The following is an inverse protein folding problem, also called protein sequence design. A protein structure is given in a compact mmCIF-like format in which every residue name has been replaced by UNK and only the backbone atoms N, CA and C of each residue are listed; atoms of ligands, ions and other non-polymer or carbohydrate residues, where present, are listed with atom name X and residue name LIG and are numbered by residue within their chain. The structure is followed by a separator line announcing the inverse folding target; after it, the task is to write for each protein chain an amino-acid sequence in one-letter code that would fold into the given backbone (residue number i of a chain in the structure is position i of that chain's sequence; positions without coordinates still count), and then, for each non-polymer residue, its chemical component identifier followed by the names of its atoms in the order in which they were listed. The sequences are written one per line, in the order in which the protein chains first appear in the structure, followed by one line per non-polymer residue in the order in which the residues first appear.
data_IF_730036745339
#
_entry.id   IF_730036745339
#
_cell.length_a   1.000
_cell.length_b   1.000
_cell.length_c   1.000
_cell.angle_alpha   90.00
_cell.angle_beta   90.00
_cell.angle_gamma   90.00
#
_symmetry.space_group_name_H-M   'P 1'
#
loop_
_entity.id
_entity.type
_entity.pdbx_description
1 polymer ?
#
# COMPACT_ATOMS: atom_id res chain seq x y z
N UNK A 1 26.15 -33.38 55.20
CA UNK A 1 24.21 -33.47 54.53
C UNK A 1 24.30 -32.45 53.74
N UNK A 2 24.53 -32.58 52.70
CA UNK A 2 23.49 -32.65 51.88
C UNK A 2 23.21 -31.06 51.02
N UNK A 3 22.96 -30.61 49.93
CA UNK A 3 23.35 -31.12 48.39
C UNK A 3 21.86 -29.96 47.98
N UNK A 4 22.15 -28.89 47.37
CA UNK A 4 21.41 -28.68 46.19
C UNK A 4 19.86 -27.51 46.23
N UNK A 5 19.20 -27.25 45.67
CA UNK A 5 19.98 -26.54 44.53
C UNK A 5 18.58 -25.22 43.90
N UNK A 6 19.61 -24.28 43.46
CA UNK A 6 18.87 -23.25 42.72
C UNK A 6 17.90 -23.68 42.08
N UNK A 7 16.65 -22.58 42.34
CA UNK A 7 15.16 -23.08 41.52
C UNK A 7 14.48 -21.70 42.30
N UNK A 8 13.98 -21.05 40.91
CA UNK A 8 13.59 -21.13 39.89
C UNK A 8 14.36 -19.52 39.18
N UNK A 9 14.93 -20.05 38.40
CA UNK A 9 15.43 -19.01 36.90
C UNK A 9 14.16 -18.85 36.28
N UNK A 10 14.04 -17.09 35.64
CA UNK A 10 13.28 -16.87 34.92
C UNK A 10 13.14 -17.35 33.69
N UNK A 11 12.27 -17.76 33.43
CA UNK A 11 11.76 -18.48 31.94
C UNK A 11 11.33 -17.81 30.60
N UNK A 12 12.65 -17.46 30.37
CA UNK A 12 12.43 -16.30 28.92
C UNK A 12 12.03 -17.20 28.13
N UNK A 13 11.02 -16.41 26.95
CA UNK A 13 10.44 -16.85 25.50
C UNK A 13 11.31 -17.98 25.22
N UNK A 14 10.39 -18.84 24.34
CA UNK A 14 10.50 -19.66 23.32
C UNK A 14 9.10 -20.02 22.72
N UNK A 15 8.19 -18.78 22.62
CA UNK A 15 6.97 -19.37 21.99
C UNK A 15 7.70 -18.82 19.72
N UNK A 16 8.24 -19.99 20.01
CA UNK A 16 8.91 -20.31 18.16
C UNK A 16 7.46 -20.25 17.52
N UNK A 17 7.11 -18.62 16.84
CA UNK A 17 5.97 -18.62 15.69
C UNK A 17 6.97 -19.60 14.41
N UNK A 18 6.28 -20.21 13.86
CA UNK A 18 6.70 -20.56 12.85
C UNK A 18 5.80 -19.48 11.39
N UNK A 19 7.01 -18.56 11.62
CA UNK A 19 7.08 -17.45 10.61
C UNK A 19 6.90 -18.30 9.15
N UNK A 20 5.84 -18.79 8.30
CA UNK A 20 5.74 -19.56 6.94
C UNK A 20 5.86 -18.13 6.14
N UNK A 21 6.32 -18.21 5.15
CA UNK A 21 6.72 -17.19 4.10
C UNK A 21 5.48 -17.08 3.42
N UNK A 22 4.82 -15.61 3.50
CA UNK A 22 3.61 -15.16 3.12
C UNK A 22 3.48 -15.18 1.66
N UNK A 23 2.82 -16.50 0.98
CA UNK A 23 2.76 -16.35 -0.14
C UNK A 23 1.02 -15.63 -1.34
N UNK A 24 1.05 -15.01 -2.06
CA UNK A 24 0.28 -14.96 -2.16
C UNK A 24 -0.85 -15.80 -3.48
N UNK A 25 -1.56 -16.25 -3.70
CA UNK A 25 -1.93 -17.55 -4.97
C UNK A 25 -2.16 -16.58 -5.48
N UNK A 26 -1.54 -16.66 -7.24
CA UNK A 26 -1.74 -15.81 -8.19
C UNK A 26 -3.88 -15.69 -9.17
N UNK A 27 -4.46 -17.55 -8.60
CA UNK A 27 -5.48 -17.43 -9.14
C UNK A 27 -6.82 -16.61 -7.86
N UNK A 28 -6.32 -16.74 -6.72
CA UNK A 28 -7.49 -16.11 -5.70
C UNK A 28 -7.18 -14.81 -5.21
N UNK A 29 -6.23 -14.78 -4.98
CA UNK A 29 -5.23 -13.46 -4.72
C UNK A 29 -5.55 -13.85 -3.09
N UNK A 30 -5.19 -15.49 -2.70
CA UNK A 30 -5.39 -15.15 -1.09
C UNK A 30 -3.80 -15.43 -0.66
N UNK A 31 -3.71 -14.89 0.61
CA UNK A 31 -1.97 -15.21 1.20
C UNK A 31 -2.42 -16.39 1.66
N UNK A 32 -1.16 -17.61 1.39
CA UNK A 32 -1.14 -18.77 1.99
C UNK A 32 0.31 -19.02 2.67
N UNK A 33 -0.13 -19.01 4.10
CA UNK A 33 0.12 -19.11 5.27
C UNK A 33 1.34 -20.86 5.24
N UNK A 34 0.80 -21.95 4.77
CA UNK A 34 0.98 -23.07 4.63
C UNK A 34 1.92 -23.37 3.94
N UNK A 35 3.26 -23.82 4.22
CA UNK A 35 4.31 -24.37 2.81
C UNK A 35 3.96 -25.47 1.98
N UNK A 36 3.02 -25.43 1.53
CA UNK A 36 2.20 -26.59 0.08
C UNK A 36 2.59 -26.09 -1.05
N UNK A 37 2.86 -26.66 -1.91
CA UNK A 37 2.87 -26.21 -3.84
C UNK A 37 1.57 -26.13 -4.19
N UNK A 38 0.62 -25.68 -3.61
CA UNK A 38 -0.99 -25.46 -3.99
C UNK A 38 -1.92 -24.88 -2.57
N UNK A 39 -2.39 -23.64 -3.14
CA UNK A 39 -3.00 -23.22 -2.13
C UNK A 39 -4.14 -24.03 -1.43
N UNK A 40 -4.18 -23.78 0.38
CA UNK A 40 -5.08 -24.27 0.54
C UNK A 40 -6.82 -24.29 0.46
N UNK A 41 -7.30 -22.89 -0.09
CA UNK A 41 -8.42 -22.59 -0.54
C UNK A 41 -8.52 -22.77 -1.61
N UNK A 42 -8.07 -22.51 -3.18
CA UNK A 42 -8.66 -22.85 -4.40
C UNK A 42 -7.68 -23.72 -5.41
N UNK A 43 -6.97 -24.64 -4.47
CA UNK A 43 -5.92 -25.84 -5.12
C UNK A 43 -5.64 -25.49 -6.17
N UNK A 44 -5.40 -23.84 -6.47
CA UNK A 44 -4.44 -23.90 -7.69
C UNK A 44 -2.92 -23.76 -7.55
N UNK A 45 -2.25 -23.83 -8.09
CA UNK A 45 -0.41 -24.05 -7.83
C UNK A 45 -0.52 -22.34 -7.19
N UNK A 46 0.82 -22.57 -6.60
CA UNK A 46 1.69 -21.96 -5.72
C UNK A 46 3.15 -21.67 -5.92
N UNK A 47 3.23 -20.20 -6.02
CA UNK A 47 4.57 -19.90 -6.72
C UNK A 47 5.71 -20.69 -5.75
N UNK A 48 7.06 -21.40 -6.54
CA UNK A 48 7.61 -22.10 -5.67
C UNK A 48 8.17 -20.99 -4.61
N UNK A 49 8.61 -21.70 -3.33
CA UNK A 49 9.77 -20.88 -2.34
C UNK A 49 11.18 -20.88 -2.87
N UNK A 50 11.51 -19.80 -2.98
CA UNK A 50 12.50 -19.18 -2.80
C UNK A 50 13.20 -19.37 -1.29
N UNK A 51 14.46 -20.01 -1.03
CA UNK A 51 15.39 -20.62 0.15
C UNK A 51 15.11 -19.02 0.73
N UNK A 52 14.80 -18.39 1.78
CA UNK A 52 14.66 -17.23 2.63
C UNK A 52 15.16 -17.07 3.89
N UNK A 53 16.28 -16.53 3.82
CA UNK A 53 16.68 -16.51 5.81
C UNK A 53 15.45 -16.01 6.81
N UNK A 54 15.63 -15.99 7.68
CA UNK A 54 14.59 -15.65 8.76
C UNK A 54 13.97 -14.31 8.70
N UNK A 55 12.96 -14.06 8.97
CA UNK A 55 12.48 -12.67 8.98
C UNK A 55 13.29 -11.84 10.39
N UNK A 56 13.99 -10.87 9.98
CA UNK A 56 14.37 -9.38 10.51
C UNK A 56 14.21 -8.63 8.96
N UNK A 57 13.74 -7.37 9.20
CA UNK A 57 13.55 -6.62 8.14
C UNK A 57 15.11 -5.93 8.00
N UNK A 58 16.19 -6.39 6.65
CA UNK A 58 17.46 -6.49 6.99
C UNK A 58 17.48 -4.61 7.14
N UNK A 59 18.45 -4.46 7.88
CA UNK A 59 18.88 -2.81 8.04
C UNK A 59 20.52 -3.13 7.07
N UNK A 60 19.90 -1.70 6.38
CA UNK A 60 21.09 -1.45 5.60
C UNK A 60 22.24 -1.45 5.95
N UNK A 61 22.84 -2.90 5.76
CA UNK A 61 24.15 -3.14 6.50
C UNK A 61 25.51 -2.72 5.13
N UNK A 62 26.63 -1.58 6.22
CA UNK A 62 27.66 -0.71 5.02
C UNK A 62 28.12 -2.09 4.34
N UNK A 63 28.65 -2.03 2.80
CA UNK A 63 29.30 -2.99 2.16
C UNK A 63 30.74 -2.30 2.43
N UNK A 64 31.83 -2.84 2.74
CA UNK A 64 33.43 -2.49 2.41
C UNK A 64 33.69 -3.15 1.33
N UNK A 65 34.04 -2.07 0.46
CA UNK A 65 34.12 -2.70 -1.13
C UNK A 65 35.33 -1.43 -1.93
N UNK A 66 36.29 -2.05 -2.35
CA UNK A 66 37.51 -0.99 -2.87
C UNK A 66 37.27 -0.85 -4.19
N UNK A 67 36.63 0.08 -4.68
CA UNK A 67 37.65 0.44 -6.40
C UNK A 67 36.29 1.01 -7.31
N UNK A 68 37.10 1.83 -8.19
CA UNK A 68 36.03 2.38 -9.37
C UNK A 68 35.40 3.62 -9.20
N UNK A 69 34.92 4.47 -10.24
CA UNK A 69 34.08 5.77 -10.25
C UNK A 69 32.61 5.42 -10.15
N UNK A 70 32.24 4.42 -10.84
CA UNK A 70 30.92 3.09 -10.72
C UNK A 70 30.61 2.93 -9.35
N UNK A 71 31.58 2.42 -8.70
CA UNK A 71 31.50 1.84 -7.10
C UNK A 71 31.14 3.28 -5.94
N UNK A 72 31.77 4.30 -6.98
CA UNK A 72 31.87 5.81 -5.97
C UNK A 72 30.48 6.13 -6.01
N UNK A 73 29.88 5.83 -7.19
CA UNK A 73 28.25 6.40 -7.11
C UNK A 73 27.66 5.89 -7.36
N UNK A 74 27.58 4.29 -7.16
CA UNK A 74 26.44 3.28 -6.79
C UNK A 74 26.92 3.52 -4.71
N UNK A 75 27.91 4.00 -4.14
CA UNK A 75 28.02 4.47 -3.04
C UNK A 75 27.71 5.42 -2.37
N UNK A 76 27.97 6.63 -2.97
CA UNK A 76 26.98 8.00 -3.35
C UNK A 76 25.70 7.59 -3.07
N UNK A 77 24.91 6.99 -4.10
CA UNK A 77 23.64 6.58 -4.18
C UNK A 77 22.86 5.86 -3.24
N UNK A 78 23.95 4.76 -2.57
CA UNK A 78 23.48 4.18 -1.61
C UNK A 78 23.26 4.89 -0.23
N UNK A 79 23.98 5.81 0.01
CA UNK A 79 24.45 6.57 1.17
C UNK A 79 23.31 7.43 1.45
N UNK A 80 22.57 8.06 0.08
CA UNK A 80 21.64 8.77 0.14
C UNK A 80 20.36 8.19 0.46
N UNK A 81 20.09 7.04 -0.46
CA UNK A 81 19.14 5.90 -0.34
C UNK A 81 18.96 5.49 1.23
N UNK A 82 20.01 5.24 2.13
CA UNK A 82 20.30 4.58 3.15
C UNK A 82 19.34 5.83 4.30
N UNK A 83 20.01 7.20 4.05
CA UNK A 83 19.31 8.17 4.89
C UNK A 83 17.56 8.89 4.44
N UNK A 84 17.33 8.31 3.32
CA UNK A 84 16.05 8.67 2.75
C UNK A 84 15.20 7.70 3.30
N UNK A 85 15.45 6.37 3.66
CA UNK A 85 14.47 5.06 4.27
C UNK A 85 14.75 5.24 5.32
N UNK A 86 15.78 5.47 6.26
CA UNK A 86 15.86 5.50 7.64
C UNK A 86 15.32 7.14 8.20
N UNK A 87 14.85 8.09 7.27
CA UNK A 87 13.79 9.47 7.30
C UNK A 87 12.86 8.81 7.17
N UNK A 88 12.44 8.19 6.15
CA UNK A 88 10.88 7.66 6.18
C UNK A 88 10.18 6.83 6.99
N UNK A 89 11.20 5.75 7.78
CA UNK A 89 11.35 5.06 8.61
C UNK A 89 10.18 5.68 10.10
N UNK A 90 11.30 6.72 10.59
CA UNK A 90 10.78 7.58 11.31
C UNK A 90 9.29 8.11 11.24
N UNK A 91 8.78 8.08 9.80
CA UNK A 91 7.40 8.33 9.30
C UNK A 91 6.56 8.11 9.23
N UNK A 92 6.37 6.22 8.92
CA UNK A 92 5.50 5.75 8.57
C UNK A 92 4.56 5.65 9.18
N UNK A 93 4.34 5.52 10.25
CA UNK A 93 3.30 5.56 11.44
C UNK A 93 2.28 6.81 11.63
N UNK A 94 3.23 7.99 11.79
CA UNK A 94 2.46 9.50 11.95
C UNK A 94 1.85 10.04 10.73
N UNK A 95 3.06 9.97 9.92
CA UNK A 95 2.81 11.06 8.04
C UNK A 95 2.98 9.98 7.47
N UNK A 96 2.13 8.83 6.82
CA UNK A 96 3.03 7.81 5.63
C UNK A 96 2.77 8.29 4.46
N UNK A 97 2.15 9.70 4.15
CA UNK A 97 2.57 10.48 2.98
C UNK A 97 3.57 11.22 2.87
N UNK A 98 4.47 11.63 3.99
CA UNK A 98 5.29 11.91 3.87
C UNK A 98 6.87 11.09 3.68
N UNK A 99 6.15 9.48 4.09
CA UNK A 99 7.62 8.32 4.40
C UNK A 99 7.30 8.59 2.66
N UNK A 100 6.08 8.23 2.23
CA UNK A 100 5.82 7.75 0.79
C UNK A 100 6.93 8.51 -0.27
N UNK A 101 6.61 10.18 -0.09
CA UNK A 101 7.56 10.25 -0.77
C UNK A 101 9.35 10.53 -0.40
N UNK A 102 9.23 10.15 0.29
CA UNK A 102 11.00 10.10 1.00
C UNK A 102 10.74 8.54 0.08
N UNK A 103 10.30 7.38 0.35
CA UNK A 103 10.81 6.27 -0.16
C UNK A 103 10.85 6.68 -2.18
N UNK A 104 9.79 7.28 -2.41
CA UNK A 104 9.92 7.56 -3.91
C UNK A 104 11.23 8.21 -4.31
N UNK A 105 11.21 9.44 -3.88
CA UNK A 105 12.61 9.66 -4.01
C UNK A 105 13.52 8.38 -4.08
N UNK A 106 13.96 7.87 -2.90
CA UNK A 106 15.02 6.65 -2.89
C UNK A 106 14.76 5.53 -4.07
N UNK A 107 13.92 5.26 -4.60
CA UNK A 107 13.36 4.68 -5.89
C UNK A 107 14.06 4.89 -6.68
N UNK A 108 13.83 6.84 -6.84
CA UNK A 108 14.39 7.30 -8.06
C UNK A 108 16.09 7.32 -8.18
N UNK A 109 16.30 7.30 -6.94
CA UNK A 109 18.18 7.38 -6.63
C UNK A 109 18.40 6.06 -6.80
N UNK A 110 18.13 5.24 -6.86
CA UNK A 110 18.06 4.05 -6.85
C UNK A 110 18.74 3.33 -8.35
N UNK A 111 18.01 4.11 -9.39
CA UNK A 111 18.28 3.89 -10.92
C UNK A 111 19.32 4.07 -11.23
N UNK A 112 19.77 5.02 -10.76
CA UNK A 112 21.52 5.08 -11.22
C UNK A 112 22.50 4.27 -10.57
N UNK A 113 22.09 3.33 -9.61
CA UNK A 113 23.01 2.60 -8.74
C UNK A 113 22.97 1.41 -9.92
N UNK A 114 24.41 0.54 -9.46
CA UNK A 114 24.36 -0.78 -10.06
C UNK A 114 24.02 -1.72 -9.15
N UNK A 115 23.32 -2.50 -9.68
CA UNK A 115 22.80 -4.06 -8.32
C UNK A 115 24.07 -4.47 -7.83
N UNK A 116 24.86 -4.98 -8.39
CA UNK A 116 26.49 -5.53 -8.15
C UNK A 116 26.92 -4.74 -7.24
N UNK A 117 26.70 -3.59 -7.24
CA UNK A 117 27.39 -2.49 -6.23
C UNK A 117 26.63 -2.42 -5.01
N UNK A 118 25.24 -2.71 -5.10
CA UNK A 118 24.64 -2.46 -3.88
C UNK A 118 24.76 -4.06 -2.64
N UNK A 119 24.09 -3.75 -1.38
CA UNK A 119 23.86 -4.65 -0.69
C UNK A 119 22.29 -5.07 -0.88
N UNK A 120 22.49 -6.44 -0.97
CA UNK A 120 21.35 -7.68 -0.86
C UNK A 120 20.46 -7.03 -0.50
N UNK A 121 19.28 -6.71 -0.81
CA UNK A 121 17.58 -6.51 -0.48
C UNK A 121 17.37 -4.90 -0.25
N UNK A 122 18.82 -4.16 -1.00
CA UNK A 122 18.29 -2.22 -1.26
C UNK A 122 16.99 -2.28 -1.75
N UNK A 123 16.75 -2.77 -2.58
CA UNK A 123 15.82 -2.43 -3.37
C UNK A 123 14.02 -2.71 -2.70
N UNK A 124 14.41 -3.98 -2.46
CA UNK A 124 13.34 -4.57 -2.00
C UNK A 124 13.08 -3.77 -0.33
N UNK A 125 13.72 -2.99 0.62
CA UNK A 125 13.44 -2.21 1.45
C UNK A 125 12.21 -1.53 1.12
N UNK A 126 13.05 -0.67 -0.33
CA UNK A 126 12.26 0.56 -0.26
C UNK A 126 10.53 0.59 -1.58
N UNK A 127 10.97 -0.81 -1.97
CA UNK A 127 9.85 -1.25 -2.41
C UNK A 127 8.44 -1.40 -1.33
N UNK A 128 8.82 -2.44 -0.73
CA UNK A 128 8.26 -2.92 0.82
C UNK A 128 7.93 -1.76 1.37
N UNK A 129 8.72 -0.74 1.52
CA UNK A 129 8.30 0.85 2.36
C UNK A 129 6.98 1.64 1.18
N UNK A 130 7.07 1.46 -0.14
CA UNK A 130 6.61 1.89 -1.00
C UNK A 130 4.69 1.15 -0.42
N UNK A 131 4.61 -0.11 -0.41
CA UNK A 131 3.99 -0.87 -0.84
C UNK A 131 3.36 -0.33 0.87
N UNK A 132 3.60 -0.67 2.21
CA UNK A 132 3.54 -0.23 3.28
C UNK A 132 2.70 1.01 3.48
N UNK A 133 3.27 2.08 3.26
CA UNK A 133 2.99 3.60 2.89
C UNK A 133 1.35 3.90 2.14
N UNK A 134 1.19 3.14 0.63
CA UNK A 134 0.42 3.44 0.14
C UNK A 134 -0.69 2.70 0.34
N UNK A 135 -0.75 1.20 0.97
CA UNK A 135 -1.85 0.42 2.03
C UNK A 135 -2.11 1.38 3.15
N UNK A 136 -1.00 2.39 3.82
CA UNK A 136 -1.98 2.87 4.91
C UNK A 136 -2.48 4.22 4.13
N UNK A 137 -2.31 4.71 3.09
CA UNK A 137 -3.08 6.02 2.35
C UNK A 137 -4.18 5.43 1.80
N UNK A 138 -4.39 4.12 1.39
CA UNK A 138 -5.77 3.84 1.21
C UNK A 138 -6.62 3.02 1.89
N UNK A 139 -6.29 2.93 3.37
CA UNK A 139 -7.44 2.69 3.79
C UNK A 139 -7.79 3.89 4.89
N UNK A 140 -9.00 4.20 5.32
CA UNK A 140 -9.58 5.48 5.99
C UNK A 140 -10.21 4.52 7.05
N UNK A 141 -10.54 5.07 8.20
CA UNK A 141 -12.10 4.44 8.91
C UNK A 141 -13.24 5.17 8.49
N UNK A 142 -13.91 4.50 7.99
CA UNK A 142 -15.50 5.19 7.28
C UNK A 142 -16.31 4.78 8.43
N UNK A 143 -17.17 5.48 8.41
CA UNK A 143 -18.26 5.49 9.24
C UNK A 143 -18.22 3.58 9.23
N UNK A 144 -19.37 3.05 10.35
CA UNK A 144 -19.78 1.84 10.23
C UNK A 144 -21.38 2.53 9.98
N UNK A 145 -21.90 1.70 8.64
CA UNK A 145 -23.19 1.05 8.40
C UNK A 145 -24.20 1.21 8.74
N UNK A 146 -23.79 -0.07 9.31
CA UNK A 146 -25.07 -0.49 10.03
C UNK A 146 -25.19 0.70 11.38
N UNK A 147 -24.31 1.51 12.07
CA UNK A 147 -24.54 2.28 13.31
C UNK A 147 -24.60 3.91 13.09
N UNK A 148 -24.22 3.76 11.94
CA UNK A 148 -24.01 5.08 11.01
C UNK A 148 -22.94 6.12 11.72
N UNK A 149 -21.75 5.06 12.44
CA UNK A 149 -20.88 6.11 13.24
C UNK A 149 -21.20 5.94 14.63
N UNK A 150 -22.20 5.65 15.03
CA UNK A 150 -22.56 6.06 16.49
C UNK A 150 -21.57 5.00 17.59
N UNK A 151 -21.68 3.45 16.74
CA UNK A 151 -20.66 2.34 17.48
C UNK A 151 -21.89 1.81 18.69
N UNK A 152 -23.09 2.14 18.17
CA UNK A 152 -24.25 1.43 19.54
C UNK A 152 -25.29 0.80 18.29
N UNK A 153 -25.98 -0.02 18.69
CA UNK A 153 -27.10 -0.52 17.97
C UNK A 153 -28.31 1.04 18.20
N UNK A 154 -29.38 1.20 17.41
CA UNK A 154 -30.26 2.14 17.67
C UNK A 154 -31.45 1.12 18.21
N UNK A 155 -32.37 1.14 19.40
CA UNK A 155 -33.32 0.55 19.56
C UNK A 155 -34.48 0.90 19.53
N UNK A 156 -35.28 1.56 18.36
CA UNK A 156 -36.82 1.78 18.34
C UNK A 156 -37.72 1.26 19.73
N UNK A 157 -38.17 1.93 20.81
CA UNK A 157 -38.59 1.63 21.50
C UNK A 157 -39.84 2.49 21.31
N UNK A 158 -41.09 1.72 21.40
CA UNK A 158 -42.20 2.11 21.00
C UNK A 158 -42.77 2.79 22.73
N UNK A 159 -42.82 3.75 22.90
CA UNK A 159 -43.46 4.24 24.45
C UNK A 159 -44.72 4.17 24.19
N UNK A 160 -45.54 3.33 24.67
CA UNK A 160 -47.00 2.97 24.76
C UNK A 160 -47.85 4.16 25.44
N UNK A 161 -48.14 5.22 24.63
CA UNK A 161 -49.38 6.20 25.28
C UNK A 161 -49.96 5.46 26.63
N UNK A 162 -49.62 5.74 28.17
CA UNK A 162 -51.04 5.55 28.68
C UNK A 162 -51.87 6.54 29.02
N UNK A 163 -53.09 6.12 28.35
CA UNK A 163 -54.36 7.15 28.16
C UNK A 163 -55.11 6.97 26.65
N UNK A 164 -56.16 6.81 27.42
CA UNK A 164 -57.83 6.09 26.26
C UNK A 164 -57.87 7.13 25.66
N UNK A 165 -56.74 8.25 25.01
CA UNK A 165 -56.79 9.09 23.43
C UNK A 165 -56.02 8.40 21.91
N UNK A 166 -56.48 8.65 20.96
CA UNK A 166 -55.80 8.45 20.11
C UNK A 166 -54.22 9.44 19.86
N UNK A 167 -53.49 8.93 20.66
CA UNK A 167 -52.01 9.85 20.56
C UNK A 167 -51.06 8.90 19.83
N UNK A 168 -50.76 9.09 19.08
CA UNK A 168 -49.96 8.35 17.94
C UNK A 168 -48.44 7.71 18.96
N UNK A 169 -48.66 6.64 18.82
CA UNK A 169 -47.21 6.17 19.54
C UNK A 169 -45.44 6.52 19.06
N UNK A 170 -45.57 7.60 19.94
CA UNK A 170 -43.73 8.19 19.41
C UNK A 170 -43.12 7.06 19.59
N UNK A 171 -42.20 6.74 18.50
CA UNK A 171 -41.05 5.46 18.80
C UNK A 171 -39.70 6.50 18.77
N UNK A 172 -39.16 6.51 19.79
CA UNK A 172 -37.81 6.96 20.49
C UNK A 172 -36.62 5.89 19.98
N UNK A 173 -35.89 6.11 19.01
CA UNK A 173 -34.38 5.58 19.19
C UNK A 173 -33.91 5.59 20.34
N UNK A 174 -33.31 4.84 21.33
CA UNK A 174 -32.63 4.58 22.22
C UNK A 174 -31.35 4.05 21.49
N UNK A 175 -30.00 4.84 22.39
CA UNK A 175 -28.97 3.61 22.17
C UNK A 175 -28.80 2.54 23.09
N UNK A 176 -28.91 1.78 22.27
CA UNK A 176 -28.56 0.29 22.93
C UNK A 176 -26.92 -0.37 22.73
N UNK A 177 -26.69 -1.64 22.61
CA UNK A 177 -25.74 -2.53 23.01
C UNK A 177 -24.62 -2.16 22.03
N UNK A 178 -23.45 -2.45 22.64
CA UNK A 178 -22.30 -2.27 21.42
C UNK A 178 -22.38 -2.52 19.67
N UNK A 179 -22.51 -1.88 19.25
CA UNK A 179 -22.61 -2.21 17.54
C UNK A 179 -21.94 -3.75 16.90
N UNK A 180 -22.25 -4.57 16.96
CA UNK A 180 -21.80 -6.12 16.22
C UNK A 180 -21.16 -5.83 15.33
N UNK A 181 -21.03 -5.40 14.46
CA UNK A 181 -20.00 -4.65 12.78
C UNK A 181 -18.96 -3.95 13.27
N UNK A 182 -18.77 -3.18 14.37
CA UNK A 182 -17.71 -1.93 14.62
C UNK A 182 -17.28 -2.43 15.61
N UNK A 183 -17.61 -3.22 16.72
CA UNK A 183 -17.50 -3.36 18.16
C UNK A 183 -17.73 -2.64 18.86
N UNK A 184 -18.37 -1.54 18.98
CA UNK A 184 -18.49 -0.09 19.19
C UNK A 184 -17.55 0.73 18.62
N UNK A 185 -16.82 0.86 17.86
CA UNK A 185 -15.40 1.78 17.60
C UNK A 185 -16.44 2.93 17.10
N UNK A 186 -17.58 2.33 15.94
CA UNK A 186 -18.27 3.49 15.05
C UNK A 186 -17.88 3.62 13.99
N UNK A 187 -16.53 2.84 13.92
CA UNK A 187 -16.21 3.01 12.00
C UNK A 187 -15.45 1.61 11.71
N UNK A 188 -15.71 1.52 10.93
CA UNK A 188 -14.94 0.01 9.97
C UNK A 188 -13.46 0.07 9.27
N UNK A 189 -12.75 -0.54 9.03
CA UNK A 189 -12.01 -0.60 7.65
C UNK A 189 -12.63 -0.32 6.68
N UNK A 190 -11.76 0.57 5.73
CA UNK A 190 -12.17 0.82 3.95
C UNK A 190 -11.39 1.39 3.63
N UNK A 191 -12.16 1.65 2.06
CA UNK A 191 -11.04 2.43 1.21
C UNK A 191 -11.65 3.57 1.38
N UNK A 192 -10.13 4.87 1.34
CA UNK A 192 -10.23 5.95 1.14
C UNK A 192 -10.42 6.28 -0.01
N UNK A 193 -11.01 7.15 -0.56
CA UNK A 193 -12.00 8.33 -1.08
C UNK A 193 -10.34 8.55 -2.20
N UNK A 194 -10.67 8.35 -3.51
CA UNK A 194 -9.71 8.79 -4.40
C UNK A 194 -9.22 10.54 -4.14
N UNK A 195 -10.17 11.29 -4.13
CA UNK A 195 -10.03 12.73 -3.86
C UNK A 195 -8.98 13.22 -2.54
N UNK A 196 -9.41 12.32 -1.44
CA UNK A 196 -9.07 12.47 -0.17
C UNK A 196 -7.17 12.02 -0.01
N UNK A 197 -7.31 10.83 -0.62
CA UNK A 197 -5.88 10.27 -0.87
C UNK A 197 -5.02 11.17 -2.23
N UNK A 198 -5.45 11.89 -2.58
CA UNK A 198 -4.39 13.08 -3.81
C UNK A 198 -4.25 13.78 -2.99
N UNK A 199 -4.95 14.47 -2.41
CA UNK A 199 -4.75 15.53 -1.24
C UNK A 199 -3.58 15.55 -0.29
N UNK A 200 -3.92 13.97 0.71
CA UNK A 200 -3.02 13.15 1.34
C UNK A 200 -1.37 13.61 1.05
N UNK A 201 -1.65 13.25 -0.34
CA UNK A 201 -0.12 12.47 -1.02
C UNK A 201 0.55 13.80 -1.69
N UNK A 202 -0.29 14.72 -1.84
CA UNK A 202 0.54 16.22 -2.52
C UNK A 202 1.18 16.96 -1.06
N UNK A 203 0.23 16.67 -0.30
CA UNK A 203 0.51 17.73 1.16
C UNK A 203 1.45 16.61 1.89
N UNK A 204 2.08 15.83 1.32
CA UNK A 204 3.16 14.60 1.74
C UNK A 204 4.15 15.03 1.11
N UNK A 205 4.54 15.33 -0.54
CA UNK A 205 5.02 15.43 -1.21
C UNK A 205 5.89 17.09 -0.54
N UNK A 206 5.03 18.16 -0.51
CA UNK A 206 5.21 19.51 -0.36
C UNK A 206 6.18 19.40 1.14
N UNK A 207 5.53 18.79 2.04
CA UNK A 207 6.41 18.68 3.40
C UNK A 207 7.37 17.82 3.55
N UNK A 208 7.44 16.70 2.46
CA UNK A 208 8.86 16.42 2.25
C UNK A 208 9.90 16.81 1.77
N UNK A 209 9.32 17.81 0.28
CA UNK A 209 10.36 18.69 -0.47
C UNK A 209 10.82 19.75 0.85
N UNK A 210 10.40 20.17 1.03
CA UNK A 210 10.21 21.49 1.64
C UNK A 210 11.88 20.33 3.10
N UNK A 211 11.66 19.02 3.40
CA UNK A 211 12.97 18.94 4.10
C UNK A 211 14.27 18.24 3.11
N UNK A 212 13.90 17.58 2.43
CA UNK A 212 14.69 17.67 1.30
C UNK A 212 15.54 18.87 0.60
N UNK A 213 14.77 20.00 0.73
CA UNK A 213 15.47 21.43 -0.05
C UNK A 213 16.07 21.93 1.69
N UNK A 214 15.96 21.47 2.78
CA UNK A 214 16.21 22.10 3.80
C UNK A 214 17.65 21.15 4.04
N UNK A 215 17.94 19.84 3.56
CA UNK A 215 18.61 19.35 3.44
C UNK A 215 19.85 19.58 2.03
N UNK A 216 19.67 20.63 1.70
CA UNK A 216 20.64 21.18 0.48
C UNK A 216 20.17 20.24 -0.81
N UNK A 217 18.69 19.67 -1.35
CA UNK A 217 18.89 18.83 -2.25
C UNK A 217 18.16 20.16 -3.48
N UNK A 218 18.37 20.04 -4.77
CA UNK A 218 17.73 20.47 -5.56
C UNK A 218 16.92 19.70 -6.27
N UNK A 219 15.70 20.17 -6.83
CA UNK A 219 14.55 19.44 -7.42
C UNK A 219 14.74 19.34 -8.95
N UNK A 220 15.04 17.90 -9.41
CA UNK A 220 15.25 17.47 -10.74
C UNK A 220 13.48 16.75 -11.10
N UNK A 221 12.92 17.69 -11.70
CA UNK A 221 11.33 17.00 -11.76
C UNK A 221 10.76 17.01 -10.53
N UNK A 222 10.38 15.81 -10.17
CA UNK A 222 9.30 15.10 -8.58
C UNK A 222 10.48 15.05 -7.86
N UNK A 223 11.71 14.21 -8.51
CA UNK A 223 13.34 13.65 -7.78
C UNK A 223 13.61 14.81 -6.86
N UNK A 224 14.32 14.63 -6.02
CA UNK A 224 15.46 15.57 -5.17
C UNK A 224 16.92 14.68 -5.27
N UNK A 225 17.65 15.51 -5.71
CA UNK A 225 19.17 14.78 -5.87
C UNK A 225 20.12 16.14 -5.89
N UNK A 226 21.25 15.80 -5.35
CA UNK A 226 22.61 16.45 -5.13
C UNK A 226 22.72 17.73 -5.63
N UNK A 227 22.81 18.76 -4.83
CA UNK A 227 23.19 20.06 -6.06
C UNK A 227 24.10 20.02 -7.08
N UNK A 228 25.24 19.08 -7.12
CA UNK A 228 26.13 18.77 -7.91
C UNK A 228 25.43 18.20 -9.38
N UNK A 229 24.47 17.15 -9.17
CA UNK A 229 24.36 15.84 -10.07
C UNK A 229 23.28 16.86 -11.59
N UNK A 230 22.61 18.48 -11.21
CA UNK A 230 21.99 18.55 -12.57
C UNK A 230 23.48 18.74 -13.81
N UNK A 231 24.55 18.89 -13.11
CA UNK A 231 25.91 19.48 -14.28
C UNK A 231 26.63 18.28 -14.41
N UNK A 232 27.07 17.23 -13.06
CA UNK A 232 27.89 15.79 -13.43
C UNK A 232 27.08 14.68 -14.45
N UNK A 233 25.44 14.61 -14.09
CA UNK A 233 25.14 13.74 -15.11
C UNK A 233 24.63 13.98 -16.70
N UNK A 234 24.90 12.91 -16.95
CA UNK A 234 23.96 12.70 -18.71
C UNK A 234 22.36 13.02 -18.54
N UNK A 235 21.91 13.39 -19.85
CA UNK A 235 21.02 13.86 -19.73
C UNK A 235 19.87 12.19 -19.63
N UNK A 236 20.31 11.10 -20.23
CA UNK A 236 19.76 9.76 -19.95
C UNK A 236 19.65 9.20 -18.66
N UNK A 237 20.46 9.86 -17.26
CA UNK A 237 20.29 9.61 -16.21
C UNK A 237 19.25 10.48 -15.66
N UNK A 238 19.39 11.69 -16.11
CA UNK A 238 18.68 12.57 -15.44
C UNK A 238 17.19 12.13 -15.41
N UNK A 239 16.76 12.10 -17.07
CA UNK A 239 15.37 11.47 -17.39
C UNK A 239 15.07 10.02 -16.84
N UNK A 240 16.07 9.12 -16.30
CA UNK A 240 15.93 8.04 -15.73
C UNK A 240 15.20 8.30 -14.16
N UNK A 241 16.05 9.20 -13.50
CA UNK A 241 15.61 9.86 -12.43
C UNK A 241 14.19 10.30 -12.29
N UNK A 242 14.18 11.57 -13.74
CA UNK A 242 12.86 12.48 -13.21
C UNK A 242 11.24 11.05 -13.95
N UNK A 243 11.45 10.01 -14.71
CA UNK A 243 10.64 9.04 -15.29
C UNK A 243 10.02 8.51 -14.31
N UNK A 244 11.01 7.73 -12.95
CA UNK A 244 10.61 6.98 -11.93
C UNK A 244 9.64 7.45 -10.63
N UNK A 245 9.45 8.82 -11.02
CA UNK A 245 8.57 9.70 -10.22
C UNK A 245 7.36 10.52 -10.74
N UNK A 246 7.40 10.18 -12.66
CA UNK A 246 6.73 10.96 -13.50
C UNK A 246 5.00 11.03 -13.27
N UNK A 247 4.16 11.44 -14.08
CA UNK A 247 2.68 12.04 -13.81
C UNK A 247 2.35 10.17 -13.58
N UNK A 248 1.63 10.39 -12.41
CA UNK A 248 0.34 9.54 -11.55
C UNK A 248 -0.60 9.84 -12.59
N UNK A 249 -1.34 8.32 -12.77
CA UNK A 249 -2.60 8.34 -13.08
C UNK A 249 -3.62 9.64 -11.71
N UNK A 250 -4.09 10.38 -12.75
CA UNK A 250 -4.91 11.06 -12.08
C UNK A 250 -6.35 10.76 -11.42
N UNK A 251 -6.72 9.74 -12.32
CA UNK A 251 -7.85 9.03 -11.70
C UNK A 251 -7.85 8.75 -10.63
N UNK A 252 -6.61 7.50 -9.87
CA UNK A 252 -6.38 6.93 -9.07
C UNK A 252 -4.90 7.70 -8.09
N UNK A 253 -4.87 8.75 -7.94
CA UNK A 253 -3.23 9.66 -7.40
C UNK A 253 -2.50 8.81 -7.62
N UNK A 254 -1.89 7.98 -8.41
CA UNK A 254 -1.09 6.79 -8.49
C UNK A 254 -1.07 5.39 -7.86
N UNK A 255 -2.14 5.21 -7.08
CA UNK A 255 -2.44 4.14 -6.24
C UNK A 255 -2.38 3.13 -7.37
N UNK A 256 -3.25 3.25 -8.66
CA UNK A 256 -3.52 2.41 -9.16
C UNK A 256 -4.47 1.16 -9.18
N UNK A 257 -5.20 2.24 -8.30
CA UNK A 257 -6.82 1.27 -7.56
C UNK A 257 -7.87 2.09 -7.32
N UNK A 258 -9.18 2.35 -7.36
CA UNK A 258 -10.34 2.41 -7.82
C UNK A 258 -11.21 2.26 -6.65
N UNK A 259 -12.20 2.46 -5.47
CA UNK A 259 -12.84 1.82 -4.77
C UNK A 259 -13.88 1.10 -5.47
N UNK A 260 -14.38 0.18 -5.05
CA UNK A 260 -15.25 -1.14 -5.74
C UNK A 260 -16.55 -0.89 -5.47
N UNK A 261 -16.94 -0.25 -6.92
CA UNK A 261 -18.43 0.43 -6.82
C UNK A 261 -19.57 -0.62 -6.01
N UNK A 262 -19.70 -1.54 -6.03
CA UNK A 262 -20.34 -2.44 -5.63
C UNK A 262 -20.15 -2.53 -3.64
N UNK A 263 -19.05 -2.64 -3.46
CA UNK A 263 -19.68 -2.43 -1.63
C UNK A 263 -18.78 -0.87 -0.61
N UNK A 264 -18.59 -0.29 -2.25
CA UNK A 264 -18.51 1.53 -2.28
C UNK A 264 -16.89 1.21 -0.94
N UNK A 265 -15.83 0.53 -1.51
CA UNK A 265 -14.64 0.73 -0.70
C UNK A 265 -14.51 0.02 0.37
N UNK A 266 -16.10 -0.48 1.31
CA UNK A 266 -15.61 -1.58 2.33
C UNK A 266 -15.37 -2.87 2.36
N UNK A 267 -14.75 -3.47 0.92
CA UNK A 267 -14.81 -4.37 1.08
C UNK A 267 -15.52 -5.54 1.13
N UNK A 268 -17.07 -5.46 2.42
CA UNK A 268 -17.64 -6.10 2.23
C UNK A 268 -19.08 -5.97 2.20
N UNK A 269 -20.33 -6.48 2.06
CA UNK A 269 -21.32 -6.36 1.83
C UNK A 269 -22.46 -7.08 2.97
N UNK A 270 -23.17 -6.43 3.15
CA UNK A 270 -24.46 -6.98 4.45
C UNK A 270 -24.73 -8.60 4.42
N UNK A 271 -24.55 -9.77 5.21
CA UNK A 271 -25.18 -10.81 4.53
C UNK A 271 -27.02 -10.73 3.94
N UNK A 272 -26.72 -11.46 3.27
CA UNK A 272 -27.88 -11.48 2.23
C UNK A 272 -29.07 -12.59 2.97
N UNK A 273 -28.52 -13.96 4.21
CA UNK A 273 -29.25 -14.74 4.50
C UNK A 273 -30.66 -13.61 5.37
N UNK A 274 -31.87 -14.61 4.96
CA UNK A 274 -32.89 -13.95 5.58
C UNK A 274 -33.12 -14.50 7.24
N UNK A 275 -32.90 -15.73 7.18
CA UNK A 275 -32.81 -16.15 8.78
C UNK A 275 -31.72 -15.49 9.24
N UNK A 276 -30.52 -15.25 8.93
CA UNK A 276 -29.29 -14.18 9.70
C UNK A 276 -30.00 -13.46 10.80
N UNK A 277 -29.74 -13.14 11.77
CA UNK A 277 -30.38 -11.91 12.98
C UNK A 277 -29.19 -11.69 13.08
N UNK A 278 -28.35 -10.99 12.85
CA UNK A 278 -26.98 -10.67 13.80
C UNK A 278 -26.30 -11.44 13.55
N UNK A 279 -25.88 -11.97 12.56
CA UNK A 279 -25.02 -13.45 12.33
C UNK A 279 -25.13 -15.02 12.65
N UNK A 280 -26.41 -14.84 13.36
CA UNK A 280 -26.71 -15.91 14.12
C UNK A 280 -27.91 -16.27 13.56
N UNK A 281 -28.15 -17.87 13.32
CA UNK A 281 -29.70 -18.64 12.66
C UNK A 281 -30.38 -19.60 13.96
N UNK A 282 -31.54 -19.28 13.70
CA UNK A 282 -32.39 -20.39 15.10
C UNK A 282 -32.15 -21.73 14.65
N UNK A 283 -31.38 -23.16 14.81
CA UNK A 283 -32.22 -23.84 14.57
C UNK A 283 -32.66 -24.67 15.39
N UNK A 284 -33.80 -25.47 14.73
CA UNK A 284 -34.71 -26.58 15.85
C UNK A 284 -34.05 -27.59 16.31
N UNK A 285 -33.65 -28.02 16.94
CA UNK A 285 -33.35 -29.54 17.35
C UNK A 285 -34.06 -30.19 18.04
N UNK A 286 -34.60 -31.43 17.05
CA UNK A 286 -35.15 -32.75 17.44
C UNK A 286 -34.84 -33.23 18.81
N UNK A 287 -35.33 -33.16 20.32
CA UNK A 287 -35.11 -33.98 20.77
C UNK A 287 -35.57 -35.35 21.24
N UNK A 288 -35.23 -36.33 21.69
CA UNK A 288 -35.55 -37.89 22.53
C UNK A 288 -36.48 -37.64 23.67
N UNK A 289 -36.20 -36.53 24.16
CA UNK A 289 -36.91 -36.30 25.55
C UNK A 289 -38.64 -36.27 25.67
N UNK A 290 -39.52 -36.81 26.48
CA UNK A 290 -40.86 -36.54 26.23
C UNK A 290 -41.21 -35.57 27.63
N UNK A 291 -42.05 -34.81 27.68
CA UNK A 291 -42.54 -34.05 26.30
C UNK A 291 -41.80 -33.48 25.70
N UNK A 292 -41.74 -33.76 24.20
CA UNK A 292 -41.07 -33.44 23.00
C UNK A 292 -41.21 -31.59 22.84
N UNK A 293 -40.23 -31.08 23.78
CA UNK A 293 -39.99 -29.75 23.29
C UNK A 293 -39.40 -29.42 22.78
N UNK A 294 -39.65 -28.76 21.26
CA UNK A 294 -38.78 -27.90 19.80
C UNK A 294 -37.73 -27.16 21.11
N UNK A 295 -36.07 -28.15 21.23
CA UNK A 295 -35.40 -27.40 21.48
C UNK A 295 -34.28 -26.20 20.24
N UNK A 296 -34.64 -25.00 20.28
CA UNK A 296 -34.22 -24.17 19.55
C UNK A 296 -32.94 -23.53 19.90
N UNK A 297 -32.26 -24.08 19.26
CA UNK A 297 -30.57 -23.64 19.24
C UNK A 297 -30.15 -22.62 18.63
N UNK A 298 -29.39 -20.98 19.14
CA UNK A 298 -28.67 -20.08 18.53
C UNK A 298 -27.81 -20.96 17.35
N UNK A 299 -27.27 -20.87 16.43
CA UNK A 299 -25.87 -21.46 15.76
C UNK A 299 -25.79 -19.82 15.36
N UNK A 300 -24.17 -20.00 15.02
CA UNK A 300 -23.61 -18.83 13.87
C UNK A 300 -24.07 -19.21 12.42
N UNK A 301 -24.64 -18.15 11.89
CA UNK A 301 -25.19 -18.13 10.28
C UNK A 301 -24.17 -18.80 9.48
N UNK A 302 -24.02 -19.85 8.58
CA UNK A 302 -23.02 -20.59 7.36
C UNK A 302 -23.00 -19.43 6.78
N UNK A 303 -23.25 -18.66 6.21
CA UNK A 303 -22.88 -17.73 5.06
C UNK A 303 -21.92 -16.55 5.61
N UNK A 304 -22.21 -16.24 6.99
CA UNK A 304 -20.77 -14.89 7.00
C UNK A 304 -20.56 -15.38 8.79
N UNK A 305 -21.52 -16.83 8.92
CA UNK A 305 -20.34 -16.92 10.14
C UNK A 305 -19.52 -15.94 11.43
N UNK A 306 -21.12 -15.21 11.68
CA UNK A 306 -21.21 -14.90 12.90
C UNK A 306 -21.14 -13.05 12.81
N UNK A 307 -20.23 -12.98 11.34
CA UNK A 307 -19.61 -11.42 10.86
C UNK A 307 -20.85 -10.57 10.51
N UNK A 308 -22.16 -10.85 10.29
CA UNK A 308 -23.53 -9.96 9.92
C UNK A 308 -22.75 -9.88 8.86
N UNK A 309 -21.64 -9.64 7.89
CA UNK A 309 -21.00 -9.50 6.62
C UNK A 309 -19.85 -10.46 5.56
N UNK A 310 -20.14 -10.72 4.52
CA UNK A 310 -19.29 -11.20 3.67
C UNK A 310 -18.65 -10.98 2.87
N UNK A 311 -17.31 -11.08 2.38
CA UNK A 311 -16.47 -10.63 1.60
C UNK A 311 -16.99 -10.05 0.19
N UNK A 312 -16.72 -9.08 -0.36
CA UNK A 312 -17.61 -8.55 -1.69
C UNK A 312 -17.24 -9.34 -2.78
N UNK A 313 -18.11 -10.15 -3.13
CA UNK A 313 -17.38 -10.79 -4.83
C UNK A 313 -16.63 -10.14 -6.05
N UNK A 314 -17.18 -9.00 -5.73
CA UNK A 314 -16.49 -8.37 -7.06
C UNK A 314 -14.80 -7.81 -6.52
N UNK A 315 -14.63 -7.06 -5.51
CA UNK A 315 -13.77 -7.33 -5.16
C UNK A 315 -12.51 -8.03 -4.23
N UNK A 316 -13.42 -9.32 -4.08
CA UNK A 316 -12.82 -10.34 -3.31
C UNK A 316 -12.58 -9.84 -1.92
N UNK A 317 -13.12 -9.30 -1.17
CA UNK A 317 -12.38 -8.80 -0.04
C UNK A 317 -11.95 -6.74 0.17
N UNK A 318 -11.43 -6.99 -1.00
CA UNK A 318 -9.99 -6.19 -1.06
C UNK A 318 -10.70 -4.42 -1.11
N UNK A 319 -11.82 -4.08 -1.53
CA UNK A 319 -12.49 -2.51 -1.16
C UNK A 319 -12.41 -2.29 -2.67
N UNK A 320 -11.09 -2.56 -3.19
CA UNK A 320 -10.69 -1.67 -4.63
C UNK A 320 -10.66 -2.88 -5.95
N UNK A 321 -11.08 -2.08 -7.26
CA UNK A 321 -10.62 -2.62 -7.99
C UNK A 321 -9.51 -2.11 -9.03
N UNK A 322 -9.34 -2.57 -9.59
CA UNK A 322 -7.61 -1.88 -11.22
C UNK A 322 -8.61 -0.82 -11.58
N UNK A 323 -7.75 0.44 -11.08
CA UNK A 323 -8.08 1.90 -11.58
C UNK A 323 -8.22 1.74 -13.37
N UNK A 324 -9.64 2.12 -13.72
CA UNK A 324 -9.90 2.34 -15.01
C UNK A 324 -9.36 2.92 -15.72
N UNK A 325 -8.57 4.12 -15.91
CA UNK A 325 -7.96 5.08 -16.31
C UNK A 325 -6.45 4.23 -16.36
N UNK A 326 -5.70 3.59 -16.02
CA UNK A 326 -4.73 3.23 -16.11
C UNK A 326 -4.32 1.88 -15.84
N UNK A 327 -5.25 0.98 -16.14
CA UNK A 327 -5.19 -0.41 -15.91
C UNK A 327 -4.62 -0.99 -14.82
N UNK A 328 -4.59 -0.27 -13.16
CA UNK A 328 -4.40 -0.36 -12.76
C UNK A 328 -2.57 -0.57 -11.96
N UNK A 329 -1.94 0.38 -13.55
CA UNK A 329 -0.56 0.89 -13.24
C UNK A 329 -0.24 2.19 -12.63
N UNK A 330 -1.01 2.68 -12.32
CA UNK A 330 -0.83 4.02 -10.96
C UNK A 330 -0.14 5.39 -12.02
N UNK A 331 -0.08 4.65 -13.44
CA UNK A 331 0.97 5.62 -14.36
C UNK A 331 0.21 6.62 -15.18
N UNK A 332 0.54 7.89 -16.09
CA UNK A 332 -0.23 8.50 -17.13
C UNK A 332 0.19 7.88 -18.14
N UNK A 333 -0.28 7.96 -19.27
CA UNK A 333 0.00 7.95 -20.32
C UNK A 333 1.87 8.40 -20.65
N UNK A 334 2.36 7.78 -21.50
CA UNK A 334 3.46 8.04 -22.11
C UNK A 334 3.48 9.37 -23.16
N UNK A 335 4.56 10.21 -22.96
CA UNK A 335 4.82 11.03 -23.78
C UNK A 335 5.19 10.61 -25.16
N UNK A 336 3.72 10.83 -26.24
CA UNK A 336 4.14 10.48 -27.34
C UNK A 336 5.75 11.50 -28.24
N UNK A 337 6.29 12.29 -27.76
CA UNK A 337 6.86 13.12 -28.79
C UNK A 337 8.77 12.16 -28.13
N UNK A 338 8.83 11.57 -26.90
CA UNK A 338 10.08 10.57 -26.68
C UNK A 338 9.33 9.18 -26.69
N UNK A 339 8.50 8.78 -26.83
CA UNK A 339 7.94 7.50 -26.91
C UNK A 339 7.84 7.07 -25.11
N UNK A 340 7.71 7.86 -24.13
CA UNK A 340 8.28 7.07 -22.66
C UNK A 340 9.49 7.58 -22.27
N UNK A 341 10.63 7.59 -23.05
CA UNK A 341 12.20 7.79 -22.89
C UNK A 341 12.42 9.03 -21.94
N UNK A 342 11.54 10.12 -21.67
CA UNK A 342 12.28 11.11 -21.46
C UNK A 342 13.27 11.66 -22.09
N UNK A 343 14.21 11.22 -22.98
CA UNK A 343 14.94 11.92 -23.96
C UNK A 343 14.70 11.67 -25.30
N UNK A 344 15.43 12.87 -26.04
CA UNK A 344 15.15 12.68 -27.87
C UNK A 344 16.55 13.24 -28.15
N UNK A 345 16.89 12.57 -29.50
CA UNK A 345 18.55 12.87 -29.82
C UNK A 345 18.80 14.13 -29.91
N UNK A 346 19.81 14.22 -29.82
CA UNK A 346 20.16 16.08 -29.70
C UNK A 346 20.59 16.19 -31.91
N UNK A 347 19.35 17.62 -31.70
CA UNK A 347 18.73 17.77 -32.86
C UNK A 347 20.73 18.12 -33.57
N UNK A 348 20.69 19.44 -32.91
CA UNK A 348 22.08 19.53 -33.72
C UNK A 348 23.07 18.80 -33.90
N UNK A 349 23.73 17.35 -33.27
CA UNK A 349 24.02 16.45 -33.74
C UNK A 349 23.19 15.79 -35.17
N UNK A 350 22.13 15.48 -35.43
CA UNK A 350 21.37 14.98 -35.81
C UNK A 350 22.05 15.67 -37.52
N UNK A 351 21.73 17.14 -37.28
CA UNK A 351 22.67 17.44 -38.48
C UNK A 351 23.63 17.87 -39.21
N UNK A 352 24.93 17.63 -38.46
CA UNK A 352 25.96 17.41 -38.42
C UNK A 352 26.77 16.27 -38.94
N UNK A 353 27.39 16.17 -39.96
CA UNK A 353 28.27 14.94 -40.37
C UNK A 353 29.40 14.01 -39.47
N UNK A 354 28.89 13.20 -38.94
CA UNK A 354 30.07 12.50 -38.23
C UNK A 354 31.60 12.06 -38.28
N UNK A 355 31.84 12.87 -39.34
CA UNK A 355 33.65 12.72 -39.90
C UNK A 355 34.30 13.87 -38.94
N UNK A 356 33.98 15.23 -38.63
CA UNK A 356 34.68 16.37 -38.41
C UNK A 356 34.32 16.74 -36.83
N UNK A 357 34.04 15.84 -35.49
CA UNK A 357 34.08 16.82 -34.03
C UNK A 357 35.50 15.65 -33.27
N UNK A 358 36.12 16.93 -33.30
CA UNK A 358 37.33 17.09 -32.11
C UNK A 358 37.21 17.08 -31.01
N UNK A 359 35.56 18.15 -30.92
CA UNK A 359 34.97 19.40 -29.87
C UNK A 359 33.69 17.99 -29.67
N UNK A 360 33.60 18.00 -28.15
CA UNK A 360 32.02 18.02 -27.46
C UNK A 360 30.99 19.13 -28.25
N UNK A 361 29.56 18.42 -28.81
CA UNK A 361 28.34 19.24 -29.00
C UNK A 361 28.53 20.34 -27.66
N UNK A 362 28.24 21.66 -28.45
CA UNK A 362 27.87 22.64 -26.94
C UNK A 362 26.58 22.47 -26.14
N UNK A 363 25.38 21.96 -27.30
CA UNK A 363 24.18 21.09 -26.87
C UNK A 363 23.55 20.47 -26.22
N UNK A 364 24.81 19.16 -26.08
CA UNK A 364 24.38 18.13 -25.23
C UNK A 364 25.63 17.50 -24.71
N UNK A 365 26.67 18.67 -24.64
CA UNK A 365 28.01 18.25 -23.82
C UNK A 365 28.87 16.62 -24.87
N UNK A 366 28.51 16.29 -26.30
CA UNK A 366 28.79 14.95 -26.65
C UNK A 366 28.26 13.98 -26.46
N UNK A 367 26.98 13.72 -25.50
CA UNK A 367 25.88 13.20 -24.77
C UNK A 367 24.96 12.41 -26.61
N UNK A 368 25.02 13.22 -27.57
CA UNK A 368 23.85 13.13 -28.25
C UNK A 368 22.45 12.90 -27.98
N UNK A 369 22.07 12.91 -26.72
CA UNK A 369 20.75 13.26 -26.59
C UNK A 369 20.51 14.39 -25.34
N UNK A 370 19.34 14.58 -25.82
CA UNK A 370 18.95 15.79 -24.40
C UNK A 370 17.73 15.32 -23.72
N UNK A 371 16.99 16.07 -22.95
CA UNK A 371 15.88 16.53 -22.42
C UNK A 371 15.00 16.34 -23.20
N UNK A 372 13.45 15.72 -23.43
CA UNK A 372 12.78 15.68 -24.08
C UNK A 372 11.82 17.16 -23.32
N UNK A 373 11.58 18.23 -24.71
CA UNK A 373 11.38 19.50 -24.28
C UNK A 373 10.07 19.30 -23.92
N UNK A 374 8.79 18.78 -24.35
CA UNK A 374 7.81 18.15 -24.26
C UNK A 374 7.29 17.93 -22.84
N UNK A 375 7.97 16.86 -22.23
CA UNK A 375 8.11 16.19 -20.98
C UNK A 375 8.61 16.70 -19.84
N UNK A 376 10.25 17.48 -20.39
CA UNK A 376 10.83 17.79 -19.30
C UNK A 376 12.00 16.65 -18.99
N UNK A 377 12.09 15.49 -19.79
CA UNK A 377 12.56 14.25 -19.00
C UNK A 377 11.45 13.05 -18.60
N UNK A 378 10.48 13.65 -18.29
CA UNK A 378 9.42 13.15 -17.29
C UNK A 378 9.20 11.75 -18.00
N UNK A 379 9.20 11.70 -19.68
CA UNK A 379 8.52 10.82 -20.13
C UNK A 379 6.75 10.47 -20.32
N UNK A 380 6.40 11.09 -19.38
CA UNK A 380 4.66 11.20 -19.22
C UNK A 380 4.30 12.05 -19.52
N UNK A 381 2.82 12.02 -20.06
CA UNK A 381 2.07 13.65 -19.80
C UNK A 381 1.91 13.86 -18.90
N UNK A 382 2.15 15.29 -18.72
CA UNK A 382 1.56 16.04 -17.84
C UNK A 382 0.24 16.63 -17.95
N UNK A 383 -1.04 16.10 -17.51
CA UNK A 383 -2.50 15.90 -17.78
C UNK A 383 -2.79 16.95 -16.33
#
# INVERSE_FOLDING_TARGET
MTRLSSGILTLILLAACACGQLRICGSCGREDLAGGTACAVCKGPLPPLEPGQPDSAPALSDASGTGSVADALSKQVFDLVKRDVEAARQEEDRRPEVALARYENARALLTLARAEHLPPGTARVVLDGLQRCRTALAVAGQACSACGGSGRQQVARVQLAGGDGEAAAETKLTTGAACATCGGAGTIRGRRGVEATRLLILQGRREAGLQQQAAGRVAAGRAWIPPSWPQERTPEQLALIRRTLAAECSACAGLGLEPCRRCLGSGTLPCKNKACRQGWVEQTVGNTLTPKTALTRRVKCPDCQGTTRVACPACRGGGGTACSGCNGTGTSEPCRSCGGEGTVPCRSCRTRATTEQTEPCETCQGTRRMLCNRCHGEGYQSR
#
